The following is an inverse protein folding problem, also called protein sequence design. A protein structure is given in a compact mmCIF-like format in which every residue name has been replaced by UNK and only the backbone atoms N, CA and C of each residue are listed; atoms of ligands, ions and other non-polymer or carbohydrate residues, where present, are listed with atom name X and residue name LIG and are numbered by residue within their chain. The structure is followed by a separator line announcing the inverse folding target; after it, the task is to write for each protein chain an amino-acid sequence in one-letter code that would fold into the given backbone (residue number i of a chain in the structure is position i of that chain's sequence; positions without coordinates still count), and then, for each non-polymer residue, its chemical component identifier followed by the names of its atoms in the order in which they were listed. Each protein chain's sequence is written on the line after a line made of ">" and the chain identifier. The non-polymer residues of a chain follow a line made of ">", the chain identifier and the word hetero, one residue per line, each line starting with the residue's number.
data_IF_874830765548
#
_entry.id   IF_874830765548
#
_cell.length_a   1.000
_cell.length_b   1.000
_cell.length_c   1.000
_cell.angle_alpha   90.00
_cell.angle_beta   90.00
_cell.angle_gamma   90.00
#
_symmetry.space_group_name_H-M   'P 1'
#
loop_
_entity.id
_entity.type
_entity.pdbx_description
1 polymer ?
#
# COMPACT_ATOMS: atom_id res chain seq x y z
N UNK A 1 29.99 3.30 -5.40
CA UNK A 1 28.78 2.83 -4.18
C UNK A 1 28.63 1.60 -4.52
N UNK A 2 28.38 0.66 -3.26
CA UNK A 2 27.97 -0.57 -3.35
C UNK A 2 26.68 -0.49 -2.88
N UNK A 3 25.67 -1.23 -3.67
CA UNK A 3 24.52 -1.48 -3.77
C UNK A 3 24.47 -2.82 -3.87
N UNK A 4 23.67 -3.60 -2.61
CA UNK A 4 23.29 -5.51 -2.65
C UNK A 4 21.47 -4.73 -2.56
N UNK A 5 21.31 -5.92 -4.29
CA UNK A 5 19.82 -6.14 -3.78
C UNK A 5 18.97 -7.88 -3.33
N UNK A 6 18.64 -7.29 -2.36
CA UNK A 6 17.30 -8.09 -1.32
C UNK A 6 15.97 -8.65 -2.37
N UNK A 7 16.42 -9.46 -2.80
CA UNK A 7 15.51 -10.33 -3.73
C UNK A 7 14.04 -10.59 -2.70
N UNK A 8 13.24 -10.11 -2.08
CA UNK A 8 12.32 -10.89 -1.70
C UNK A 8 11.14 -11.88 -2.16
N UNK A 9 10.87 -13.21 -1.66
CA UNK A 9 10.32 -14.42 -2.87
C UNK A 9 8.73 -14.02 -3.42
N UNK A 10 8.42 -12.66 -2.17
CA UNK A 10 7.00 -12.36 -2.85
C UNK A 10 7.18 -11.17 -3.51
N UNK A 11 7.91 -10.68 -4.18
CA UNK A 11 7.56 -9.52 -4.91
C UNK A 11 6.19 -9.59 -6.13
N UNK A 12 5.93 -10.59 -6.55
CA UNK A 12 5.15 -11.33 -7.32
C UNK A 12 3.33 -9.84 -6.71
N UNK A 13 3.36 -9.32 -5.48
CA UNK A 13 2.40 -9.21 -5.36
C UNK A 13 2.31 -7.39 -5.67
N UNK A 14 3.58 -6.72 -5.26
CA UNK A 14 3.84 -5.38 -6.42
C UNK A 14 4.25 -5.35 -7.39
N UNK A 15 4.45 -6.29 -7.87
CA UNK A 15 4.60 -5.86 -9.48
C UNK A 15 3.05 -6.48 -10.39
N UNK A 16 2.11 -7.35 -9.64
CA UNK A 16 0.86 -7.59 -10.15
C UNK A 16 -0.28 -6.09 -9.54
N UNK A 17 0.25 -5.22 -8.62
CA UNK A 17 -0.37 -4.06 -8.74
C UNK A 17 -0.09 -2.92 -9.59
N UNK A 18 1.45 -2.73 -9.85
CA UNK A 18 1.83 -2.34 -10.78
C UNK A 18 1.40 -2.59 -11.90
N UNK A 19 1.62 -3.86 -12.95
CA UNK A 19 0.57 -4.08 -14.10
C UNK A 19 -0.80 -3.53 -13.86
N UNK A 20 -1.60 -4.25 -12.71
CA UNK A 20 -3.28 -3.40 -13.18
C UNK A 20 -3.26 -1.89 -12.76
N UNK A 21 -2.55 -1.22 -12.24
CA UNK A 21 -2.81 0.31 -12.21
C UNK A 21 -2.81 0.78 -13.47
N UNK A 22 -1.42 -0.01 -14.15
CA UNK A 22 -0.92 0.82 -15.41
C UNK A 22 -2.23 0.19 -16.31
N UNK A 23 -1.99 -0.78 -16.73
CA UNK A 23 -3.85 -1.14 -17.51
C UNK A 23 -4.75 -0.62 -17.27
N UNK A 24 -5.52 -0.11 -15.63
CA UNK A 24 -6.64 0.76 -15.42
C UNK A 24 -6.26 2.39 -16.06
N UNK A 25 -5.06 3.02 -15.94
CA UNK A 25 -4.63 4.34 -16.25
C UNK A 25 -4.72 4.31 -17.90
N UNK A 26 -3.88 2.97 -18.69
CA UNK A 26 -4.24 3.24 -20.01
C UNK A 26 -5.87 3.04 -20.53
N UNK A 27 -6.73 2.39 -19.87
CA UNK A 27 -8.06 2.38 -20.34
C UNK A 27 -8.64 3.78 -20.05
N UNK A 28 -8.43 3.84 -18.90
CA UNK A 28 -9.44 5.47 -18.62
C UNK A 28 -8.87 6.51 -19.41
N UNK A 29 -7.53 6.56 -20.07
CA UNK A 29 -7.23 7.40 -21.30
C UNK A 29 -7.98 7.19 -22.34
N UNK A 30 -7.90 6.04 -22.67
CA UNK A 30 -8.53 5.67 -23.99
C UNK A 30 -10.27 5.74 -23.81
N UNK A 31 -10.83 5.64 -22.75
CA UNK A 31 -12.50 6.18 -22.28
C UNK A 31 -12.63 7.80 -22.52
N UNK A 32 -11.35 8.28 -21.95
CA UNK A 32 -11.21 9.44 -21.73
C UNK A 32 -11.32 10.40 -23.08
N UNK A 33 -10.32 10.21 -24.01
CA UNK A 33 -9.84 10.17 -25.33
C UNK A 33 -10.17 9.98 -26.47
N UNK A 34 -10.62 8.55 -26.40
CA UNK A 34 -11.28 7.93 -27.66
C UNK A 34 -12.88 8.16 -27.97
N UNK A 35 -13.50 7.35 -26.39
CA UNK A 35 -14.80 7.48 -26.21
C UNK A 35 -15.48 9.07 -25.93
N UNK A 36 -14.56 9.73 -25.74
CA UNK A 36 -14.82 11.05 -25.03
C UNK A 36 -15.79 11.23 -23.44
N UNK A 37 -15.83 10.12 -22.83
CA UNK A 37 -16.59 9.45 -21.61
C UNK A 37 -15.78 10.39 -20.44
N UNK A 38 -16.08 11.42 -19.80
CA UNK A 38 -15.44 12.29 -18.85
C UNK A 38 -16.47 12.09 -17.42
N UNK A 39 -17.04 11.34 -17.03
CA UNK A 39 -18.53 11.46 -16.25
C UNK A 39 -17.70 10.72 -15.10
N UNK A 40 -17.54 11.30 -13.60
CA UNK A 40 -16.99 10.33 -12.60
C UNK A 40 -17.80 10.22 -11.76
N UNK A 41 -19.00 10.47 -11.60
CA UNK A 41 -20.28 10.08 -10.88
C UNK A 41 -20.42 8.29 -11.77
N UNK A 42 -19.36 8.31 -12.64
CA UNK A 42 -19.87 6.54 -13.42
C UNK A 42 -18.84 5.93 -13.12
N UNK A 43 -17.53 6.50 -12.74
CA UNK A 43 -16.37 5.88 -12.72
C UNK A 43 -16.02 5.27 -11.34
N UNK A 44 -16.51 6.44 -10.53
CA UNK A 44 -16.63 6.09 -8.91
C UNK A 44 -17.05 4.68 -8.87
N UNK A 45 -18.50 4.53 -8.84
CA UNK A 45 -19.17 3.54 -8.16
C UNK A 45 -18.95 2.45 -9.12
N UNK A 46 -18.61 2.45 -10.56
CA UNK A 46 -17.84 1.32 -10.98
C UNK A 46 -16.14 1.03 -10.59
N UNK A 47 -15.78 2.04 -10.04
CA UNK A 47 -14.42 1.17 -9.25
C UNK A 47 -14.76 0.55 -8.13
N UNK A 48 -15.25 1.03 -7.07
CA UNK A 48 -15.84 0.46 -5.79
C UNK A 48 -16.73 -0.92 -6.31
N UNK A 49 -17.78 -1.29 -7.58
CA UNK A 49 -17.71 -2.38 -7.64
C UNK A 49 -17.21 -3.58 -8.14
N UNK A 50 -15.76 -3.24 -9.11
CA UNK A 50 -14.78 -3.98 -8.87
C UNK A 50 -13.88 -4.53 -7.69
N UNK A 51 -14.05 -3.60 -6.92
CA UNK A 51 -13.60 -4.22 -5.17
C UNK A 51 -14.44 -5.26 -4.62
N UNK A 52 -15.40 -4.90 -4.60
CA UNK A 52 -16.75 -5.73 -4.14
C UNK A 52 -16.53 -6.90 -5.06
N UNK A 53 -16.48 -7.23 -6.18
CA UNK A 53 -16.49 -8.51 -7.24
C UNK A 53 -15.05 -8.92 -7.01
N UNK A 54 -13.78 -8.43 -6.75
CA UNK A 54 -12.92 -8.39 -6.51
C UNK A 54 -12.60 -9.56 -5.13
N UNK A 55 -12.63 -8.79 -4.11
CA UNK A 55 -12.81 -9.13 -2.45
C UNK A 55 -13.44 -10.47 -2.76
N UNK A 56 -14.78 -9.53 -3.03
CA UNK A 56 -15.68 -11.41 -2.81
C UNK A 56 -15.58 -12.79 -3.40
N UNK A 57 -15.41 -12.99 -4.62
CA UNK A 57 -14.09 -13.67 -5.04
C UNK A 57 -13.27 -14.15 -4.18
N UNK A 58 -12.05 -13.79 -4.13
CA UNK A 58 -11.12 -13.86 -3.40
C UNK A 58 -11.67 -14.47 -1.75
N UNK A 59 -12.16 -13.56 -1.33
CA UNK A 59 -12.60 -14.57 -0.10
C UNK A 59 -13.00 -15.34 -0.10
N UNK A 60 -13.97 -15.87 -1.17
CA UNK A 60 -14.90 -17.02 -1.25
C UNK A 60 -13.96 -18.21 -1.64
N UNK A 61 -12.83 -18.04 -2.53
CA UNK A 61 -12.01 -19.17 -3.11
C UNK A 61 -10.71 -19.56 -2.22
N UNK A 62 -10.14 -18.31 -1.26
CA UNK A 62 -9.94 -18.79 -0.13
C UNK A 62 -10.75 -19.51 0.86
N UNK A 63 -11.56 -19.43 1.23
CA UNK A 63 -12.77 -20.08 2.16
C UNK A 63 -13.18 -21.35 1.86
N UNK A 64 -12.67 -21.52 0.57
CA UNK A 64 -12.75 -23.01 -0.50
C UNK A 64 -11.68 -23.80 -0.13
N UNK A 65 -10.65 -22.95 -0.52
CA UNK A 65 -9.23 -23.99 -0.39
C UNK A 65 -8.77 -24.47 1.20
N UNK A 66 -9.33 -23.18 1.76
CA UNK A 66 -8.75 -23.64 3.20
C UNK A 66 -10.09 -24.84 4.06
N UNK A 67 -11.16 -25.01 3.53
CA UNK A 67 -11.88 -26.64 3.85
C UNK A 67 -11.69 -27.70 2.79
N UNK A 68 -11.07 -27.31 1.75
CA UNK A 68 -10.10 -28.49 0.93
C UNK A 68 -9.18 -28.94 1.48
N UNK A 69 -8.24 -27.90 2.32
CA UNK A 69 -6.96 -28.41 2.60
C UNK A 69 -7.75 -29.25 4.20
N UNK A 70 -8.47 -28.51 4.78
CA UNK A 70 -8.99 -28.86 6.32
C UNK A 70 -9.75 -30.80 6.13
N UNK A 71 -10.24 -30.67 4.86
CA UNK A 71 -10.57 -32.25 4.89
C UNK A 71 -9.38 -33.14 4.13
N UNK A 72 -8.49 -32.68 3.41
CA UNK A 72 -7.20 -33.43 3.39
C UNK A 72 -6.31 -33.83 4.32
N UNK A 73 -6.22 -32.79 5.60
CA UNK A 73 -5.82 -33.19 6.55
C UNK A 73 -6.66 -34.43 7.79
N UNK A 74 -7.43 -33.90 7.64
CA UNK A 74 -8.89 -35.57 8.01
C UNK A 74 -8.41 -36.34 7.60
N UNK A 75 -8.05 -36.85 6.03
CA UNK A 75 -7.89 -37.85 5.46
C UNK A 75 -6.58 -38.35 5.39
N UNK A 76 -5.53 -37.83 5.48
CA UNK A 76 -4.06 -38.19 5.92
C UNK A 76 -3.63 -38.16 6.85
N UNK A 77 -4.04 -37.53 8.42
CA UNK A 77 -3.17 -37.95 9.23
C UNK A 77 -2.50 -36.91 9.44
N UNK A 78 -1.72 -36.83 10.56
CA UNK A 78 -0.94 -35.87 11.13
C UNK A 78 0.62 -35.58 10.81
N UNK A 79 0.77 -36.19 9.76
CA UNK A 79 2.47 -36.71 8.93
C UNK A 79 2.59 -35.35 7.55
N UNK A 80 1.83 -34.50 7.41
CA UNK A 80 1.72 -33.65 6.51
C UNK A 80 2.48 -32.16 6.63
N UNK A 81 2.93 -32.31 8.34
CA UNK A 81 3.16 -31.06 9.17
C UNK A 81 4.13 -29.85 8.13
N UNK A 82 4.99 -30.70 7.68
CA UNK A 82 6.03 -30.26 6.21
C UNK A 82 5.59 -28.75 5.81
N UNK A 83 4.24 -28.89 4.94
CA UNK A 83 3.58 -28.28 4.21
C UNK A 83 3.28 -27.11 4.73
N UNK A 84 3.06 -27.41 5.72
CA UNK A 84 1.50 -26.33 6.82
C UNK A 84 2.40 -25.23 7.51
N UNK A 85 3.59 -25.23 7.39
CA UNK A 85 4.55 -23.38 8.32
C UNK A 85 3.96 -22.12 7.59
N UNK A 86 3.17 -22.26 6.27
CA UNK A 86 2.91 -21.16 5.61
C UNK A 86 1.70 -20.72 6.09
N UNK A 87 0.51 -21.85 6.31
CA UNK A 87 -0.61 -22.33 6.86
C UNK A 87 -1.07 -21.86 8.26
N UNK A 88 -0.20 -22.61 8.75
CA UNK A 88 -0.23 -22.34 10.46
C UNK A 88 0.23 -20.99 10.90
N UNK A 89 0.35 -19.85 10.21
CA UNK A 89 0.53 -19.08 10.52
C UNK A 89 -0.69 -17.94 10.60
N UNK A 90 -1.05 -18.59 9.16
CA UNK A 90 -2.56 -18.28 8.88
C UNK A 90 -3.65 -18.77 10.34
N UNK A 91 -3.97 -20.00 10.74
CA UNK A 91 -4.44 -20.73 11.47
C UNK A 91 -4.09 -20.57 13.09
N UNK A 92 -3.28 -20.37 13.37
CA UNK A 92 -2.30 -19.89 14.48
C UNK A 92 -2.91 -18.45 15.12
N UNK A 93 -2.72 -17.42 13.74
CA UNK A 93 -3.50 -16.11 13.75
C UNK A 93 -5.24 -16.33 14.09
N UNK A 94 -5.74 -16.94 13.94
CA UNK A 94 -7.17 -17.80 13.95
C UNK A 94 -7.36 -18.23 14.88
N UNK A 95 -6.67 -19.11 15.69
CA UNK A 95 -6.83 -19.86 17.02
C UNK A 95 -6.60 -18.76 18.00
N UNK A 96 -5.22 -18.00 17.80
CA UNK A 96 -5.44 -16.40 18.77
C UNK A 96 -7.01 -15.43 18.59
N UNK A 97 -7.17 -15.52 17.24
CA UNK A 97 -8.39 -14.86 17.11
C UNK A 97 -9.85 -15.10 17.85
N UNK A 98 -9.78 -16.59 18.29
CA UNK A 98 -11.05 -17.14 19.48
C UNK A 98 -10.68 -16.67 20.66
N UNK A 99 -9.84 -17.12 20.66
CA UNK A 99 -9.21 -16.50 22.55
C UNK A 99 -8.78 -14.82 22.95
N UNK A 100 -9.19 -14.09 22.03
CA UNK A 100 -8.77 -12.77 22.20
C UNK A 100 -10.01 -11.89 22.01
N UNK A 101 -11.26 -12.69 21.28
CA UNK A 101 -12.45 -11.83 20.42
C UNK A 101 -12.83 -11.09 22.14
N UNK A 102 -12.51 -9.85 21.47
CA UNK A 102 -13.51 -8.69 22.38
C UNK A 102 -14.74 -8.45 22.17
N UNK A 103 -15.39 -7.61 22.80
CA UNK A 103 -16.76 -7.69 23.08
C UNK A 103 -17.46 -6.79 22.18
N UNK A 104 -18.83 -6.67 21.70
CA UNK A 104 -19.43 -5.79 21.18
C UNK A 104 -19.09 -5.15 20.36
N UNK A 105 -18.71 -3.93 21.23
CA UNK A 105 -18.07 -2.36 21.03
C UNK A 105 -16.80 -2.77 20.04
N UNK A 106 -15.94 -3.76 20.20
CA UNK A 106 -15.16 -4.01 19.11
C UNK A 106 -15.38 -4.01 17.41
N UNK A 107 -16.42 -4.66 17.28
CA UNK A 107 -17.53 -4.61 16.35
C UNK A 107 -17.61 -3.39 15.01
N UNK A 108 -18.16 -2.91 16.41
CA UNK A 108 -18.40 -1.15 15.63
C UNK A 108 -17.36 -0.79 15.32
N UNK A 109 -16.44 -0.29 16.04
CA UNK A 109 -15.19 0.02 15.86
C UNK A 109 -14.98 -0.27 14.39
N UNK A 110 -14.60 -2.02 13.97
CA UNK A 110 -13.81 -2.27 12.87
C UNK A 110 -14.38 -1.17 11.76
N UNK A 111 -16.07 -1.90 11.69
CA UNK A 111 -17.10 -1.60 10.92
C UNK A 111 -16.72 0.48 10.47
N UNK A 112 -16.91 0.98 11.21
CA UNK A 112 -16.48 2.57 11.79
C UNK A 112 -14.87 2.57 10.84
N UNK A 113 -14.05 2.14 11.11
CA UNK A 113 -12.41 1.97 10.88
C UNK A 113 -12.69 1.70 8.77
N UNK A 114 -13.50 0.75 9.03
CA UNK A 114 -13.79 0.23 7.33
C UNK A 114 -14.54 1.56 6.45
N UNK A 115 -15.42 2.27 7.14
CA UNK A 115 -16.01 3.26 6.60
C UNK A 115 -15.50 4.32 6.56
N UNK A 116 -14.26 4.87 7.14
CA UNK A 116 -13.71 6.01 7.13
C UNK A 116 -12.42 5.49 6.22
N UNK A 117 -12.13 4.40 5.93
CA UNK A 117 -11.00 4.22 4.85
C UNK A 117 -11.52 4.22 3.82
N UNK A 118 -12.77 3.78 3.13
CA UNK A 118 -13.93 3.91 1.82
C UNK A 118 -13.93 5.59 2.28
N UNK A 119 -14.47 6.50 3.25
CA UNK A 119 -14.51 7.59 2.69
C UNK A 119 -13.48 8.39 2.57
N UNK A 120 -12.16 8.24 3.33
CA UNK A 120 -11.08 8.60 2.64
C UNK A 120 -10.77 8.34 1.02
N UNK A 121 -11.08 7.07 0.41
CA UNK A 121 -11.24 6.95 -0.77
C UNK A 121 -11.58 8.04 -1.38
N UNK A 122 -12.94 8.02 -1.55
CA UNK A 122 -14.16 8.75 -2.42
C UNK A 122 -13.27 10.35 -2.25
N UNK A 123 -13.15 10.87 -1.10
CA UNK A 123 -12.54 12.15 -0.96
C UNK A 123 -11.15 12.62 -1.55
N UNK A 124 -10.56 11.65 -1.40
CA UNK A 124 -9.43 11.48 -2.49
C UNK A 124 -9.47 11.37 -3.84
N UNK A 125 -10.63 10.59 -4.23
CA UNK A 125 -10.66 10.61 -6.00
C UNK A 125 -11.65 11.56 -6.52
N UNK A 126 -11.96 12.37 -5.72
CA UNK A 126 -12.97 13.72 -5.62
C UNK A 126 -11.58 15.15 -6.34
N UNK A 127 -10.96 14.68 -5.28
CA UNK A 127 -9.71 16.02 -5.10
C UNK A 127 -8.99 15.74 -6.36
N UNK A 128 -8.59 14.84 -6.85
CA UNK A 128 -8.01 14.33 -7.89
C UNK A 128 -8.51 13.63 -9.21
N UNK A 129 -9.60 13.68 -9.42
CA UNK A 129 -10.20 13.88 -10.70
C UNK A 129 -11.16 14.29 -10.88
N UNK A 130 -11.77 15.26 -9.88
CA UNK A 130 -12.44 16.54 -10.25
C UNK A 130 -12.29 17.61 -10.05
N UNK A 131 -11.71 18.01 -8.70
CA UNK A 131 -11.26 19.52 -8.39
C UNK A 131 -9.59 19.67 -8.93
N UNK A 132 -8.77 18.72 -9.05
CA UNK A 132 -7.70 18.85 -9.56
C UNK A 132 -7.61 19.71 -11.34
N UNK A 133 -8.18 18.76 -12.25
CA UNK A 133 -8.70 19.04 -13.34
C UNK A 133 -9.34 20.09 -13.77
N UNK A 134 -10.30 20.72 -12.48
CA UNK A 134 -10.79 21.57 -13.07
C UNK A 134 -10.30 23.19 -12.81
N UNK A 135 -9.35 23.46 -12.30
CA UNK A 135 -8.04 24.11 -12.39
C UNK A 135 -7.46 24.46 -13.99
N UNK A 136 -7.46 23.43 -14.87
CA UNK A 136 -6.74 23.86 -15.88
C UNK A 136 -5.06 24.15 -16.25
N UNK A 137 -4.44 24.74 -14.88
CA UNK A 137 -3.13 24.96 -14.88
C UNK A 137 -2.07 23.74 -14.61
N UNK A 138 -2.61 22.34 -13.99
CA UNK A 138 -1.41 21.97 -13.42
C UNK A 138 -1.43 20.53 -14.60
N UNK A 139 -0.52 20.42 -15.15
CA UNK A 139 -0.12 19.08 -15.67
C UNK A 139 -0.71 17.88 -15.37
N UNK A 140 -1.62 17.51 -16.09
CA UNK A 140 -2.31 15.78 -16.08
C UNK A 140 -1.08 14.72 -15.02
N UNK A 141 0.13 15.18 -15.59
CA UNK A 141 1.48 14.46 -14.54
C UNK A 141 1.98 14.76 -13.55
N UNK A 142 1.23 16.50 -12.98
CA UNK A 142 1.89 16.80 -11.72
C UNK A 142 1.25 16.20 -10.70
N UNK A 143 -0.13 15.37 -10.39
CA UNK A 143 -0.61 14.88 -9.69
C UNK A 143 0.49 13.25 -9.28
N UNK A 144 0.45 12.78 -10.21
CA UNK A 144 1.23 11.27 -9.87
C UNK A 144 2.52 11.62 -9.66
N UNK A 145 3.45 12.73 -9.93
CA UNK A 145 5.02 13.30 -9.86
C UNK A 145 5.16 13.28 -7.52
N UNK A 146 4.10 13.50 -7.56
CA UNK A 146 3.46 14.28 -5.44
C UNK A 146 3.61 12.96 -5.06
N UNK A 147 2.98 11.80 -5.58
CA UNK A 147 2.93 10.66 -4.69
C UNK A 147 3.61 10.32 -3.68
N UNK A 148 5.43 10.45 -3.61
CA UNK A 148 6.21 10.86 -2.53
C UNK A 148 5.90 11.80 -1.64
N UNK A 149 4.88 12.06 -1.03
CA UNK A 149 4.40 12.81 0.18
C UNK A 149 3.14 11.97 0.36
N UNK A 150 2.49 10.67 -0.19
CA UNK A 150 2.28 9.34 0.83
C UNK A 150 2.85 8.92 1.50
N UNK A 151 3.94 9.11 1.13
CA UNK A 151 5.36 7.57 2.04
C UNK A 151 5.45 8.54 3.18
N UNK A 152 6.25 10.19 2.81
CA UNK A 152 6.61 11.15 4.10
C UNK A 152 4.98 10.90 5.10
N UNK A 153 4.02 11.09 4.91
CA UNK A 153 3.05 11.08 5.92
C UNK A 153 2.46 9.67 5.86
N UNK A 154 2.63 8.83 5.77
CA UNK A 154 2.78 7.24 5.40
C UNK A 154 3.54 7.05 6.94
N UNK A 155 5.00 7.26 6.93
CA UNK A 155 6.09 7.32 7.95
C UNK A 155 5.33 7.76 8.75
N UNK A 156 4.82 8.81 8.86
CA UNK A 156 4.46 9.61 9.77
C UNK A 156 3.42 9.23 10.87
N UNK A 157 2.33 8.37 10.04
CA UNK A 157 1.02 7.73 11.16
C UNK A 157 2.03 6.78 11.46
N UNK A 158 2.59 5.93 10.59
CA UNK A 158 3.72 4.59 11.02
C UNK A 158 4.26 4.44 12.48
N UNK A 159 4.89 5.78 12.42
CA UNK A 159 5.80 6.17 13.72
C UNK A 159 4.85 6.53 14.75
N UNK A 160 3.97 7.07 14.74
CA UNK A 160 2.98 8.23 15.55
C UNK A 160 1.85 7.41 16.08
N UNK A 161 1.16 7.05 15.04
CA UNK A 161 0.00 5.63 15.36
C UNK A 161 0.11 4.26 16.00
N UNK A 162 1.03 3.69 15.10
CA UNK A 162 1.65 2.40 15.03
C UNK A 162 3.19 2.27 15.63
N UNK A 163 3.67 3.29 16.45
CA UNK A 163 4.43 3.19 16.86
C UNK A 163 6.20 2.62 16.81
N UNK A 164 6.25 2.32 15.12
CA UNK A 164 6.73 0.86 14.74
C UNK A 164 8.21 2.46 14.38
N UNK A 165 9.63 1.53 14.81
CA UNK A 165 10.73 2.17 14.51
C UNK A 165 11.07 2.73 13.10
N UNK A 166 11.68 4.04 12.86
CA UNK A 166 12.36 4.03 12.00
C UNK A 166 13.53 4.54 12.54
N UNK A 167 14.54 3.23 11.28
CA UNK A 167 15.70 3.32 11.26
C UNK A 167 16.74 4.46 10.32
N UNK A 168 17.91 4.40 10.65
CA UNK A 168 18.75 5.42 9.40
C UNK A 168 18.61 5.46 8.36
N UNK A 169 18.99 4.35 7.19
CA UNK A 169 17.99 3.95 6.36
C UNK A 169 17.13 4.93 5.86
N UNK A 170 15.50 4.51 6.55
CA UNK A 170 14.56 5.12 6.51
C UNK A 170 14.55 6.64 6.12
N UNK A 171 15.24 7.37 7.11
CA UNK A 171 15.26 8.42 7.46
C UNK A 171 16.45 9.30 6.11
N UNK A 172 17.51 8.78 6.09
CA UNK A 172 18.27 9.04 4.50
C UNK A 172 17.17 8.89 3.08
N UNK A 173 16.41 7.61 3.09
CA UNK A 173 15.76 7.82 2.13
C UNK A 173 14.42 9.00 2.28
N UNK A 174 13.88 8.72 3.05
CA UNK A 174 12.55 10.30 3.56
C UNK A 174 13.14 11.34 3.21
N UNK A 175 14.46 12.10 3.77
CA UNK A 175 14.94 13.07 3.49
C UNK A 175 15.18 13.51 2.41
N UNK A 176 15.99 12.41 1.26
CA UNK A 176 16.35 12.27 -0.57
C UNK A 176 15.07 12.83 -0.80
N UNK A 177 13.69 11.73 -0.60
CA UNK A 177 12.39 11.67 -0.87
C UNK A 177 11.96 13.17 -0.70
N UNK A 178 12.05 13.84 0.07
CA UNK A 178 11.31 15.79 0.55
C UNK A 178 12.43 16.15 -0.30
N UNK A 179 13.51 16.34 0.10
CA UNK A 179 14.39 17.30 -1.39
C UNK A 179 13.61 16.85 -2.67
N UNK A 180 13.47 15.89 -3.69
CA UNK A 180 13.11 15.36 -4.57
C UNK A 180 11.76 16.18 -4.92
N UNK A 181 10.99 16.27 -4.31
CA UNK A 181 9.60 16.57 -3.98
C UNK A 181 9.49 17.98 -4.13
N UNK A 182 10.25 19.02 -3.47
CA UNK A 182 10.54 20.10 -3.26
C UNK A 182 11.42 20.94 -4.85
N UNK A 183 12.28 19.68 -5.32
CA UNK A 183 12.48 19.95 -6.67
C UNK A 183 11.54 20.01 -7.91
N UNK A 184 10.27 18.68 -7.57
CA UNK A 184 9.59 18.90 -8.70
C UNK A 184 8.50 20.29 -8.54
N UNK A 185 8.24 20.59 -7.46
CA UNK A 185 7.01 21.99 -6.87
C UNK A 185 8.09 23.00 -7.64
N UNK A 186 9.48 23.30 -7.44
CA UNK A 186 10.11 24.28 -7.92
C UNK A 186 10.61 24.45 -9.27
N UNK A 187 10.27 23.02 -10.22
CA UNK A 187 10.52 22.84 -11.39
C UNK A 187 8.89 23.29 -12.20
N UNK A 188 8.05 22.61 -11.46
CA UNK A 188 6.51 23.16 -11.95
C UNK A 188 6.36 24.33 -12.04
N UNK A 189 6.90 25.17 -10.70
CA UNK A 189 6.58 26.69 -11.11
C UNK A 189 7.31 27.31 -12.00
N UNK A 190 8.96 27.39 -12.09
CA UNK A 190 9.85 27.61 -13.25
C UNK A 190 9.30 27.16 -14.47
N UNK A 191 8.93 26.42 -14.83
CA UNK A 191 8.62 25.94 -16.12
C UNK A 191 7.30 26.32 -16.71
N UNK A 192 5.99 26.12 -15.61
CA UNK A 192 4.91 27.21 -15.76
C UNK A 192 4.79 28.74 -15.83
N UNK A 193 5.89 28.83 -15.64
CA UNK A 193 6.08 30.45 -15.52
C UNK A 193 5.07 31.28 -16.93
N UNK A 194 3.66 31.65 -16.28
CA UNK A 194 2.78 32.31 -17.08
C UNK A 194 2.56 34.13 -16.06
N UNK A 195 3.21 35.21 -16.83
CA UNK A 195 2.66 36.42 -16.48
C UNK A 195 1.62 36.92 -15.50
N UNK A 196 0.61 36.64 -15.13
CA UNK A 196 -0.29 36.53 -14.35
C UNK A 196 -0.11 35.74 -12.80
N UNK A 197 -0.64 36.72 -12.25
CA UNK A 197 -1.01 36.65 -10.57
C UNK A 197 -1.56 35.77 -10.18
N UNK A 198 -2.86 35.53 -11.18
CA UNK A 198 -3.93 34.38 -11.06
C UNK A 198 -3.37 33.01 -10.96
N UNK A 199 -2.42 32.84 -11.90
CA UNK A 199 -2.12 31.51 -11.83
C UNK A 199 -1.10 30.92 -11.37
N UNK A 200 -0.55 31.86 -10.25
CA UNK A 200 0.11 31.17 -9.05
C UNK A 200 -1.03 30.71 -7.55
N UNK A 201 -1.55 31.87 -8.03
CA UNK A 201 -2.80 31.36 -6.80
C UNK A 201 -3.32 29.99 -7.50
N UNK A 202 -3.77 29.65 -8.40
CA UNK A 202 -4.39 28.41 -9.14
C UNK A 202 -3.08 26.86 -8.86
N UNK A 203 -2.18 27.97 -8.87
CA UNK A 203 -0.85 26.22 -8.50
C UNK A 203 -0.81 26.41 -7.25
N UNK A 204 -0.71 27.15 -6.19
CA UNK A 204 -0.98 27.08 -5.05
C UNK A 204 -2.75 26.21 -4.30
N UNK A 205 -3.28 27.02 -4.75
CA UNK A 205 -4.54 25.51 -4.55
C UNK A 205 -4.49 24.47 -5.03
N UNK A 206 -4.08 23.98 -6.66
CA UNK A 206 -3.92 23.00 -6.82
C UNK A 206 -2.59 21.74 -6.17
N UNK A 207 -1.87 22.29 -5.83
CA UNK A 207 -0.61 22.02 -5.04
C UNK A 207 -1.48 21.41 -3.30
N UNK A 208 -2.38 22.62 -3.01
CA UNK A 208 -2.67 22.45 -1.66
C UNK A 208 -3.44 20.67 -1.83
N UNK A 209 -4.60 20.88 -2.72
CA UNK A 209 -5.21 19.73 -2.77
C UNK A 209 -5.30 18.32 -3.42
N UNK A 210 -3.59 18.39 -3.83
CA UNK A 210 -3.21 17.57 -3.95
C UNK A 210 -2.43 16.94 -2.75
N UNK A 211 -1.63 17.43 -1.79
CA UNK A 211 -0.91 17.51 -0.41
C UNK A 211 -2.30 16.63 0.38
N UNK A 212 -3.31 17.26 0.37
CA UNK A 212 -4.19 16.64 1.21
C UNK A 212 -4.66 15.38 0.55
N UNK A 213 -4.59 15.19 -0.84
CA UNK A 213 -5.03 13.86 -1.51
C UNK A 213 -4.57 12.77 -1.31
N UNK A 214 -2.81 13.22 -1.39
CA UNK A 214 -1.76 12.39 -0.58
C UNK A 214 -1.90 12.04 1.14
N UNK A 215 -2.20 12.85 1.41
CA UNK A 215 -2.32 12.74 2.79
C UNK A 215 -3.64 11.74 3.31
N UNK A 216 -4.59 12.03 2.35
CA UNK A 216 -5.74 10.80 2.81
C UNK A 216 -5.41 9.25 2.10
N UNK A 217 -4.53 9.48 1.43
CA UNK A 217 -4.10 7.91 0.60
C UNK A 217 -3.41 7.02 1.73
N UNK A 218 -2.47 8.31 2.58
CA UNK A 218 -1.56 7.83 3.81
C UNK A 218 -2.55 7.25 5.11
N UNK A 219 -3.37 7.99 4.81
CA UNK A 219 -4.33 7.54 6.03
C UNK A 219 -5.71 6.06 5.97
N UNK A 220 -5.53 6.31 4.89
CA UNK A 220 -6.65 4.93 4.41
C UNK A 220 -5.27 3.54 4.23
N UNK A 221 -4.24 3.90 3.51
CA UNK A 221 -3.33 2.99 3.98
C UNK A 221 -2.87 2.19 4.68
N UNK A 222 -2.93 3.44 6.12
CA UNK A 222 -2.34 3.38 7.54
C UNK A 222 -3.61 2.79 8.73
N UNK A 223 -4.81 2.80 8.05
CA UNK A 223 -6.04 2.32 8.43
C UNK A 223 -5.88 0.80 8.48
N UNK A 224 -5.64 0.59 6.87
CA UNK A 224 -5.87 -0.85 6.22
C UNK A 224 -4.92 -1.70 7.30
N UNK A 225 -3.65 -1.08 7.17
CA UNK A 225 -2.83 -1.92 7.97
C UNK A 225 -2.93 -1.93 9.48
N UNK A 226 -3.55 -1.27 10.29
CA UNK A 226 -4.16 -1.15 11.51
C UNK A 226 -5.17 -2.16 11.97
N UNK A 227 -5.49 -2.44 10.81
CA UNK A 227 -6.94 -3.33 10.96
C UNK A 227 -6.50 -4.72 10.52
N UNK A 228 -5.26 -5.07 9.79
CA UNK A 228 -4.89 -6.25 9.68
C UNK A 228 -3.61 -6.61 10.36
N UNK A 229 -3.18 -5.54 11.39
CA UNK A 229 -2.30 -6.09 12.21
C UNK A 229 -2.90 -6.43 13.93
N UNK A 230 -3.87 -5.30 13.99
CA UNK A 230 -4.18 -4.94 15.30
C UNK A 230 -5.75 -6.03 15.52
N UNK A 231 -6.32 -5.31 15.11
CA UNK A 231 -7.59 -6.32 14.57
C UNK A 231 -8.07 -7.58 13.54
N UNK A 232 -6.86 -7.93 13.31
CA UNK A 232 -6.73 -9.43 12.29
C UNK A 232 -7.43 -9.51 11.34
N UNK A 233 -7.76 -8.39 10.50
CA UNK A 233 -8.81 -9.04 9.59
C UNK A 233 -8.40 -9.64 8.78
N UNK A 234 -9.10 -9.93 7.43
CA UNK A 234 -8.75 -10.48 6.53
C UNK A 234 -8.95 -9.32 5.42
N UNK A 235 -8.05 -9.18 4.51
CA UNK A 235 -7.91 -8.33 3.10
C UNK A 235 -8.97 -8.02 2.58
N UNK A 236 -9.09 -9.56 2.07
CA UNK A 236 -10.29 -9.69 1.18
C UNK A 236 -12.07 -8.90 1.49
N UNK A 237 -11.76 -9.19 2.91
CA UNK A 237 -13.25 -8.96 3.55
C UNK A 237 -13.15 -7.50 4.23
N UNK A 238 -12.07 -6.80 4.05
CA UNK A 238 -11.68 -5.38 4.04
C UNK A 238 -11.80 -4.73 2.48
N UNK A 239 -11.82 -5.41 2.12
CA UNK A 239 -11.37 -4.79 0.69
C UNK A 239 -13.10 -4.54 0.02
N UNK A 240 -13.79 -6.17 0.25
CA UNK A 240 -15.23 -6.04 0.24
C UNK A 240 -15.97 -4.87 0.79
N UNK A 241 -15.49 -4.42 1.44
CA UNK A 241 -16.58 -3.86 2.67
C UNK A 241 -16.17 -2.17 2.59
N UNK A 242 -14.68 -2.24 1.86
CA UNK A 242 -14.26 -0.62 1.88
C UNK A 242 -15.54 -0.28 0.08
N UNK A 243 -14.83 -1.35 -0.51
CA UNK A 243 -16.07 -1.18 -1.49
C UNK A 243 -17.78 -1.33 -1.36
N UNK A 244 -18.31 -1.90 -0.98
CA UNK A 244 -19.75 -1.70 -0.09
C UNK A 244 -20.21 -0.32 0.12
N UNK A 245 -19.16 0.12 0.90
CA UNK A 245 -19.21 1.45 1.66
C UNK A 245 -19.14 2.85 0.37
N UNK A 246 -17.81 2.25 -0.38
CA UNK A 246 -17.55 3.44 -1.05
C UNK A 246 -18.77 3.60 -2.50
N UNK A 247 -18.96 2.83 -2.45
CA UNK A 247 -20.00 2.09 -3.69
C UNK A 247 -21.36 3.12 -2.95
N UNK A 248 -22.03 3.06 -2.12
CA UNK A 248 -22.64 3.44 -1.34
C UNK A 248 -22.81 5.04 -1.44
N UNK A 249 -21.34 5.49 -0.60
CA UNK A 249 -20.88 6.77 -0.60
C UNK A 249 -20.88 7.22 -2.04
N UNK A 250 -20.58 6.53 -3.15
CA UNK A 250 -20.75 7.61 -4.99
C UNK A 250 -21.77 7.85 -5.12
N UNK A 251 -22.97 6.87 -4.49
CA UNK A 251 -24.50 7.48 -5.25
C UNK A 251 -24.58 8.96 -4.62
N UNK A 252 -24.32 9.60 -3.82
CA UNK A 252 -23.71 11.05 -3.23
C UNK A 252 -24.16 11.89 -4.26
N UNK A 253 -22.88 11.66 -5.30
CA UNK A 253 -22.10 12.18 -6.42
C UNK A 253 -23.45 12.83 -7.52
N UNK A 254 -24.30 11.29 -7.67
CA UNK A 254 -25.53 11.52 -8.46
C UNK A 254 -26.36 12.43 -7.71
N UNK A 255 -26.55 12.96 -6.85
CA UNK A 255 -27.67 13.66 -5.89
C UNK A 255 -27.79 15.08 -6.55
N UNK A 256 -26.16 15.24 -7.28
CA UNK A 256 -25.60 16.73 -8.11
C UNK A 256 -27.06 16.80 -9.56
N UNK A 257 -27.56 17.84 -9.09
CA UNK A 257 -28.28 17.62 -10.72
C UNK A 257 -27.35 18.29 -11.64
N UNK A 258 -26.04 18.61 -11.64
CA UNK A 258 -25.36 18.99 -12.56
C UNK A 258 -24.72 17.94 -13.10
N UNK A 259 -24.36 16.67 -12.24
CA UNK A 259 -23.91 15.44 -13.24
C UNK A 259 -24.65 14.94 -13.60
N UNK A 260 -26.40 14.71 -12.91
CA UNK A 260 -27.37 13.63 -13.93
C UNK A 260 -27.24 14.37 -14.59
N UNK A 261 -27.41 15.86 -14.96
CA UNK A 261 -27.87 16.54 -16.35
C UNK A 261 -26.50 16.09 -17.48
N UNK A 262 -25.82 16.08 -17.24
CA UNK A 262 -24.03 15.98 -17.89
C UNK A 262 -24.07 14.73 -18.83
N UNK A 263 -24.86 13.80 -17.86
CA UNK A 263 -24.77 12.88 -17.89
C UNK A 263 -26.05 12.28 -18.88
N UNK A 264 -27.43 12.61 -18.39
CA UNK A 264 -28.05 12.97 -19.53
C UNK A 264 -28.08 13.47 -20.87
N UNK A 265 -27.68 14.59 -20.83
CA UNK A 265 -27.05 15.57 -22.13
C UNK A 265 -26.08 14.56 -23.20
N UNK A 266 -25.23 13.94 -22.51
CA UNK A 266 -24.63 12.69 -22.47
C UNK A 266 -25.14 11.92 -23.69
N UNK A 267 -25.77 10.85 -23.02
CA UNK A 267 -26.87 9.63 -23.45
C UNK A 267 -27.58 10.34 -24.72
N UNK A 268 -28.56 11.86 -24.14
CA UNK A 268 -29.42 12.00 -25.15
C UNK A 268 -28.70 12.68 -26.97
N UNK A 269 -27.65 12.80 -26.55
CA UNK A 269 -26.25 13.71 -27.49
C UNK A 269 -25.79 12.38 -28.64
N UNK A 270 -25.76 10.98 -27.83
CA UNK A 270 -25.59 10.34 -28.20
C UNK A 270 -26.65 8.71 -28.60
N UNK A 271 -27.91 9.88 -28.81
CA UNK A 271 -28.45 8.33 -27.90
C UNK A 271 -29.07 7.04 -29.41
N UNK A 272 -28.35 8.00 -30.67
CA UNK A 272 -28.75 7.08 -31.65
C UNK A 272 -27.39 6.18 -32.55
N UNK A 273 -26.34 5.86 -31.12
CA UNK A 273 -24.90 5.76 -31.64
C UNK A 273 -24.86 4.03 -30.73
N UNK A 274 -25.87 3.17 -30.88
CA UNK A 274 -25.75 2.10 -30.35
C UNK A 274 -24.36 1.12 -30.10
N UNK A 275 -23.39 1.64 -31.18
CA UNK A 275 -21.81 0.81 -31.28
C UNK A 275 -21.21 1.37 -30.12
N UNK A 276 -21.76 2.93 -29.79
CA UNK A 276 -20.69 3.71 -28.54
C UNK A 276 -21.07 3.27 -27.33
N UNK A 277 -22.25 3.12 -27.23
CA UNK A 277 -22.79 2.79 -26.06
C UNK A 277 -22.14 1.25 -25.68
N UNK A 278 -22.43 0.11 -26.44
CA UNK A 278 -21.73 -1.15 -26.20
C UNK A 278 -20.02 -1.15 -26.33
N UNK A 279 -19.31 -0.45 -26.83
CA UNK A 279 -18.36 0.17 -26.58
C UNK A 279 -17.28 0.60 -25.00
N UNK A 280 -19.08 1.98 -24.92
CA UNK A 280 -18.48 2.28 -23.62
C UNK A 280 -18.99 1.34 -22.49
N UNK A 281 -19.85 0.43 -22.41
CA UNK A 281 -20.11 -0.47 -21.44
C UNK A 281 -19.26 -1.21 -21.26
N UNK A 282 -18.60 -2.34 -22.56
CA UNK A 282 -17.68 -3.21 -22.46
C UNK A 282 -16.23 -2.34 -21.64
N UNK A 283 -15.65 -1.50 -22.28
CA UNK A 283 -14.68 -0.25 -21.52
C UNK A 283 -14.70 0.12 -20.23
N UNK A 284 -16.35 0.38 -19.73
CA UNK A 284 -16.31 0.34 -18.05
C UNK A 284 -16.29 -1.18 -17.60
N UNK A 285 -16.65 -2.09 -18.10
CA UNK A 285 -16.30 -3.55 -17.51
C UNK A 285 -15.09 -3.90 -17.27
N UNK A 286 -14.28 -3.68 -18.01
CA UNK A 286 -13.18 -3.65 -18.52
C UNK A 286 -12.08 -2.79 -17.13
N UNK A 287 -12.94 -1.48 -16.96
CA UNK A 287 -12.12 -0.97 -16.05
C UNK A 287 -12.81 -1.72 -14.82
N UNK A 288 -13.29 -1.68 -14.79
CA UNK A 288 -14.15 -2.34 -13.14
C UNK A 288 -13.42 -4.09 -12.86
N UNK A 289 -13.03 -4.42 -14.03
CA UNK A 289 -12.22 -5.94 -13.55
C UNK A 289 -10.10 -5.22 -12.53
N UNK A 290 -9.94 -3.94 -13.88
CA UNK A 290 -9.11 -3.73 -13.34
C UNK A 290 -8.63 -2.99 -12.32
N UNK A 291 -9.80 -1.68 -12.11
CA UNK A 291 -9.94 -1.66 -11.00
C UNK A 291 -9.70 -2.41 -9.48
N UNK A 292 -10.84 -3.20 -9.84
CA UNK A 292 -10.77 -4.78 -8.60
C UNK A 292 -9.57 -5.15 -8.31
N UNK A 293 -8.81 -5.45 -9.56
CA UNK A 293 -7.58 -6.45 -9.78
C UNK A 293 -6.25 -5.11 -8.73
N UNK A 294 -6.14 -3.88 -9.11
CA UNK A 294 -5.45 -3.57 -8.57
C UNK A 294 -5.50 -2.84 -7.41
N UNK A 295 -6.70 -2.91 -7.32
CA UNK A 295 -6.76 -2.59 -5.03
C UNK A 295 -7.05 -3.83 -4.46
N UNK A 296 -7.14 -5.03 -5.23
CA UNK A 296 -7.16 -6.19 -4.19
C UNK A 296 -5.47 -6.57 -4.04
N UNK A 297 -4.60 -6.03 -5.29
CA UNK A 297 -3.25 -6.27 -5.15
C UNK A 297 -2.75 -5.37 -4.23
N UNK A 298 -2.82 -3.89 -4.15
CA UNK A 298 -2.36 -2.88 -3.22
C UNK A 298 -3.04 -3.58 -1.50
N UNK A 299 -4.12 -3.98 -1.43
CA UNK A 299 -4.09 -4.50 -0.05
C UNK A 299 -3.87 -5.64 0.27
N UNK A 300 -3.34 -7.10 -0.44
CA UNK A 300 -2.38 -7.67 -0.03
C UNK A 300 -1.01 -7.73 0.12
N UNK A 301 -0.52 -6.37 -0.88
CA UNK A 301 0.77 -6.03 -0.32
C UNK A 301 0.95 -4.78 0.65
N UNK A 302 0.09 -4.27 1.16
CA UNK A 302 -0.19 -3.74 2.62
C UNK A 302 -0.24 -4.70 3.40
N UNK A 303 -0.66 -5.29 3.28
CA UNK A 303 -0.90 -6.91 4.25
C UNK A 303 0.43 -7.30 4.57
N UNK A 304 0.87 -8.03 3.35
CA UNK A 304 1.97 -8.69 3.44
C UNK A 304 3.62 -7.94 3.79
N UNK A 305 3.73 -6.94 3.53
CA UNK A 305 4.88 -5.55 3.62
C UNK A 305 4.52 -4.52 4.53
N UNK A 306 3.94 -3.67 3.75
CA UNK A 306 3.55 -1.98 4.63
C UNK A 306 3.01 -1.00 3.04
N UNK A 307 2.41 -0.02 4.09
CA UNK A 307 1.83 0.94 3.38
C UNK A 307 3.21 1.86 2.73
N UNK A 308 4.43 1.41 2.66
CA UNK A 308 5.50 2.27 2.17
C UNK A 308 5.90 1.07 0.44
N UNK A 309 5.65 0.20 0.88
CA UNK A 309 5.87 -0.84 -0.34
C UNK A 309 5.05 -0.66 -1.16
N UNK A 310 3.44 -0.12 -1.16
CA UNK A 310 2.63 -0.26 -1.98
C UNK A 310 2.71 1.26 -2.57
N UNK A 311 3.23 2.40 -2.07
CA UNK A 311 3.70 3.75 -2.66
C UNK A 311 4.81 3.48 -3.20
N UNK A 312 6.21 2.59 -2.77
CA UNK A 312 7.32 2.21 -3.97
C UNK A 312 6.87 1.68 -5.42
N UNK A 313 5.34 0.56 -5.14
CA UNK A 313 5.20 0.31 -6.38
C UNK A 313 4.35 1.68 -7.56
N UNK A 314 3.80 2.48 -6.62
CA UNK A 314 3.89 3.46 -6.97
C UNK A 314 4.71 4.33 -8.11
N UNK A 315 5.95 4.89 -7.53
CA UNK A 315 6.53 5.56 -7.79
C UNK A 315 7.53 4.60 -9.20
N UNK A 316 7.13 3.42 -9.22
CA UNK A 316 7.68 2.80 -10.32
C UNK A 316 6.98 3.42 -11.82
N UNK A 317 5.77 3.53 -11.17
CA UNK A 317 4.37 3.79 -12.00
C UNK A 317 4.65 5.34 -12.88
N UNK A 318 5.69 6.01 -11.83
CA UNK A 318 6.08 7.55 -12.29
C UNK A 318 6.85 7.63 -13.63
N UNK A 319 8.23 7.31 -13.42
CA UNK A 319 8.80 7.24 -14.87
C UNK A 319 7.98 6.34 -16.37
N UNK A 320 7.36 5.36 -15.83
CA UNK A 320 6.15 4.76 -16.68
C UNK A 320 5.22 5.62 -17.36
N UNK A 321 4.62 7.23 -16.51
CA UNK A 321 3.43 7.38 -16.52
C UNK A 321 3.82 8.97 -17.29
N UNK A 322 5.03 9.06 -17.34
CA UNK A 322 5.93 10.20 -17.79
C UNK A 322 6.26 10.02 -19.20
N UNK A 323 6.72 8.66 -19.38
CA UNK A 323 6.66 8.22 -20.64
C UNK A 323 5.30 8.29 -21.27
N UNK A 324 4.66 7.57 -20.98
CA UNK A 324 3.08 7.73 -21.52
C UNK A 324 2.46 9.18 -21.42
N UNK A 325 2.56 10.23 -20.97
CA UNK A 325 2.31 11.39 -20.58
C UNK A 325 2.81 12.20 -22.17
N UNK A 326 4.35 11.88 -21.94
CA UNK A 326 4.75 12.35 -23.29
C UNK A 326 4.39 11.89 -24.33
N UNK A 327 4.10 10.90 -25.08
CA UNK A 327 3.42 10.45 -26.25
C UNK A 327 1.64 10.99 -26.34
N UNK A 328 1.25 10.88 -25.36
CA UNK A 328 0.07 10.92 -25.27
C UNK A 328 -1.09 12.30 -25.01
N UNK A 329 -0.24 13.19 -24.33
CA UNK A 329 -0.67 14.26 -23.47
C UNK A 329 0.69 15.46 -23.87
N UNK A 330 -0.15 16.78 -24.09
CA UNK A 330 0.56 17.37 -24.15
C UNK A 330 1.25 18.34 -23.23
N UNK A 331 1.37 17.98 -22.09
CA UNK A 331 2.74 18.07 -20.90
C UNK A 331 3.96 17.79 -21.45
N UNK A 332 4.59 18.83 -20.60
CA UNK A 332 5.99 19.21 -21.15
C UNK A 332 6.24 20.14 -22.59
N UNK A 333 5.19 20.53 -22.73
CA UNK A 333 5.67 21.13 -23.96
C UNK A 333 5.31 22.73 -23.05
N UNK A 334 5.77 23.76 -23.51
CA UNK A 334 6.18 25.12 -23.27
C UNK A 334 6.14 25.91 -24.44
N UNK A 335 4.92 26.87 -24.37
CA UNK A 335 4.38 27.39 -25.52
C UNK A 335 4.46 26.58 -27.05
N UNK A 336 3.67 25.45 -26.83
CA UNK A 336 3.51 24.61 -27.95
C UNK A 336 4.62 24.07 -28.09
N UNK A 337 5.79 23.90 -27.96
CA UNK A 337 7.32 23.38 -28.10
C UNK A 337 7.82 22.27 -26.69
N UNK A 338 7.77 21.38 -27.42
CA UNK A 338 8.58 20.18 -26.21
C UNK A 338 9.70 20.72 -25.36
N UNK A 339 10.11 20.49 -24.57
CA UNK A 339 11.21 21.36 -23.45
C UNK A 339 11.81 19.85 -22.81
N UNK A 340 12.80 19.75 -23.62
CA UNK A 340 13.48 18.61 -23.35
C UNK A 340 14.13 18.36 -21.86
N UNK A 341 14.21 19.99 -21.10
CA UNK A 341 14.81 19.93 -19.73
C UNK A 341 13.67 19.85 -18.99
N UNK A 342 12.83 20.41 -19.14
CA UNK A 342 11.79 20.08 -18.25
C UNK A 342 11.61 18.35 -17.99
N UNK A 343 11.52 17.79 -19.10
CA UNK A 343 11.41 16.45 -19.34
C UNK A 343 12.35 15.53 -18.46
N UNK A 344 13.48 16.25 -18.77
CA UNK A 344 14.79 14.89 -18.05
C UNK A 344 14.86 15.10 -17.01
N UNK A 345 14.85 16.65 -16.63
CA UNK A 345 14.55 16.78 -14.64
C UNK A 345 13.79 15.81 -13.82
N UNK A 346 12.34 15.67 -14.72
CA UNK A 346 11.25 15.20 -14.12
C UNK A 346 11.64 13.65 -13.91
N UNK A 347 11.79 13.11 -14.96
CA UNK A 347 12.55 11.59 -15.16
C UNK A 347 13.51 11.12 -14.54
N UNK A 348 14.42 11.97 -14.23
CA UNK A 348 15.84 11.97 -13.02
C UNK A 348 15.21 11.71 -11.96
N UNK A 349 14.07 13.15 -11.65
CA UNK A 349 13.59 13.09 -10.53
C UNK A 349 12.87 12.04 -9.97
N UNK A 350 12.02 11.56 -10.46
CA UNK A 350 11.30 10.34 -10.74
C UNK A 350 12.02 9.10 -10.32
N UNK A 351 13.46 9.02 -11.03
CA UNK A 351 14.43 7.85 -10.99
C UNK A 351 14.80 7.95 -9.51
N UNK A 352 15.26 8.76 -9.06
CA UNK A 352 16.17 9.11 -7.94
C UNK A 352 14.98 8.80 -6.29
N UNK A 353 13.88 8.98 -6.65
CA UNK A 353 12.59 8.87 -6.30
C UNK A 353 12.58 7.57 -5.96
N UNK A 354 12.27 6.67 -6.78
CA UNK A 354 12.09 5.36 -7.55
C UNK A 354 13.26 4.16 -6.64
N UNK A 355 14.62 5.23 -6.44
CA UNK A 355 15.66 4.24 -5.79
C UNK A 355 16.09 4.38 -4.47
N UNK A 356 15.62 5.64 -4.07
CA UNK A 356 15.51 6.13 -2.56
C UNK A 356 14.14 5.24 -1.64
N UNK A 357 13.03 4.81 -2.67
CA UNK A 357 11.70 4.40 -1.97
C UNK A 357 12.16 2.62 -1.87
N UNK A 358 12.89 2.44 -3.21
CA UNK A 358 13.44 1.04 -2.81
C UNK A 358 14.65 0.90 -1.68
N UNK A 359 15.60 1.88 -1.33
CA UNK A 359 16.16 1.51 -0.24
C UNK A 359 15.56 1.76 1.16
N UNK A 360 14.44 2.40 1.00
CA UNK A 360 13.29 2.35 2.31
C UNK A 360 12.71 1.22 2.59
N UNK A 361 12.36 0.44 1.42
CA UNK A 361 11.51 -0.89 1.70
C UNK A 361 12.90 -2.21 1.69
N UNK A 362 14.42 -1.69 1.71
CA UNK A 362 15.35 -2.86 1.99
C UNK A 362 15.15 -3.14 0.20
N UNK A 363 14.72 -3.21 -0.55
CA UNK A 363 14.92 -3.57 -1.33
C UNK A 363 16.69 -3.62 -2.02
N UNK A 364 16.73 -2.27 -1.82
CA UNK A 364 18.34 -2.09 -2.22
C UNK A 364 18.68 -1.70 -1.03
N UNK A 365 19.67 -2.38 -0.51
CA UNK A 365 20.73 -2.00 0.65
C UNK A 365 21.52 -1.34 0.49
N UNK A 366 21.89 -0.31 1.04
CA UNK A 366 22.76 0.79 0.94
C UNK A 366 24.17 0.69 1.63
N UNK A 367 25.34 0.29 1.13
CA UNK A 367 26.56 -0.51 1.80
C UNK A 367 27.22 0.95 2.32
N UNK A 368 27.10 2.29 2.22
CA UNK A 368 27.80 3.49 2.70
C UNK A 368 27.09 3.74 4.06
N UNK A 369 27.85 4.15 4.79
CA UNK A 369 28.03 4.78 6.42
C UNK A 369 27.43 3.73 7.33
N UNK A 370 27.80 2.31 6.91
CA UNK A 370 27.04 1.61 8.07
C UNK A 370 26.01 1.24 7.95
N UNK A 371 24.85 1.84 6.50
CA UNK A 371 23.47 1.54 6.73
C UNK A 371 22.94 0.43 6.52
N UNK A 372 23.53 -1.12 6.48
CA UNK A 372 23.49 -2.29 6.02
C UNK A 372 23.39 -2.82 7.60
N UNK A 373 23.85 -2.23 8.51
CA UNK A 373 23.63 -2.84 9.94
C UNK A 373 22.19 -2.71 10.71
N UNK A 374 21.34 -1.40 9.97
CA UNK A 374 20.25 -0.91 10.65
C UNK A 374 19.06 -1.76 9.68
N UNK A 375 19.26 -2.93 8.47
CA UNK A 375 18.37 -2.90 8.19
C UNK A 375 17.43 -4.22 8.82
N UNK A 376 16.32 -4.82 8.47
CA UNK A 376 15.60 -5.56 9.54
C UNK A 376 16.31 -7.05 9.46
N UNK A 377 16.65 -7.26 8.56
CA UNK A 377 17.72 -8.67 8.35
C UNK A 377 18.92 -8.75 9.33
N UNK A 378 19.52 -7.80 9.50
CA UNK A 378 20.20 -7.72 9.99
C UNK A 378 20.52 -7.44 11.70
N UNK A 379 19.31 -7.03 12.11
CA UNK A 379 18.05 -6.74 13.34
C UNK A 379 17.73 -7.97 13.74
N UNK A 380 17.00 -8.70 13.05
CA UNK A 380 16.55 -10.17 13.11
C UNK A 380 17.88 -11.08 13.01
N UNK A 381 18.80 -11.25 12.87
CA UNK A 381 19.65 -11.76 13.03
C UNK A 381 20.98 -11.51 14.15
N UNK A 382 20.59 -10.53 14.71
CA UNK A 382 21.61 -9.50 15.83
C UNK A 382 20.65 -10.21 17.02
N UNK A 383 19.32 -10.50 17.35
CA UNK A 383 18.38 -10.37 18.19
C UNK A 383 18.47 -12.10 18.12
N UNK A 384 18.62 -12.94 17.38
CA UNK A 384 18.42 -14.45 17.35
C UNK A 384 19.40 -14.93 17.92
N UNK A 385 20.66 -14.17 17.72
CA UNK A 385 22.17 -14.57 17.98
C UNK A 385 22.03 -14.13 19.62
N UNK A 386 21.71 -13.39 19.87
CA UNK A 386 21.66 -12.40 21.66
C UNK A 386 20.83 -13.46 22.20
N UNK A 387 19.41 -14.24 21.94
CA UNK A 387 18.66 -15.13 22.67
C UNK A 387 19.74 -16.80 22.50
N UNK A 388 20.41 -16.91 21.40
CA UNK A 388 21.18 -18.18 21.33
C UNK A 388 22.28 -17.84 22.26
N UNK A 389 22.95 -16.81 22.59
CA UNK A 389 23.79 -16.28 23.79
C UNK A 389 23.10 -16.63 24.70
N UNK A 390 22.19 -16.04 24.75
CA UNK A 390 21.31 -16.46 26.37
C UNK A 390 21.35 -17.73 26.42
N UNK A 391 20.71 -18.26 25.80
CA UNK A 391 20.22 -19.69 26.00
C UNK A 391 21.53 -20.19 26.60
N UNK A 392 22.53 -20.86 25.79
CA UNK A 392 23.44 -20.99 26.42
C UNK A 392 24.11 -20.19 27.67
N UNK A 393 24.27 -19.39 28.20
CA UNK A 393 24.35 -18.93 28.99
C UNK A 393 23.47 -19.35 30.30
N UNK A 394 22.10 -19.45 30.16
CA UNK A 394 21.06 -19.98 31.56
C UNK A 394 21.65 -21.76 31.51
N UNK A 395 22.26 -22.36 29.99
CA UNK A 395 22.17 -23.81 29.89
C UNK A 395 23.66 -23.74 31.28
N UNK A 396 24.33 -23.16 30.86
CA UNK A 396 25.61 -22.71 31.71
C UNK A 396 25.48 -23.30 33.39
N UNK A 397 24.13 -22.28 33.66
CA UNK A 397 24.13 -21.69 34.64
C UNK A 397 23.07 -23.04 35.68
N UNK A 398 22.57 -23.67 34.94
CA UNK A 398 21.56 -24.91 34.99
C UNK A 398 22.86 -25.75 35.31
N UNK A 399 23.72 -26.24 34.44
CA UNK A 399 24.83 -26.78 34.88
C UNK A 399 25.62 -27.03 36.38
N UNK A 400 26.07 -25.60 36.27
CA UNK A 400 26.56 -25.19 37.66
C UNK A 400 25.74 -25.65 39.26
N UNK A 401 24.45 -25.60 38.80
CA UNK A 401 23.49 -25.65 39.96
C UNK A 401 23.27 -27.23 40.23
N UNK A 402 23.32 -27.61 39.23
CA UNK A 402 23.32 -29.41 39.30
C UNK A 402 24.33 -29.60 39.83
N UNK A 403 25.29 -29.71 39.40
CA UNK A 403 26.52 -29.79 40.18
C UNK A 403 27.15 -29.49 41.64
N UNK A 404 26.53 -28.13 42.21
CA UNK A 404 26.62 -28.23 43.29
C UNK A 404 25.55 -28.38 44.02
N UNK A 405 24.16 -28.82 43.71
CA UNK A 405 23.57 -29.67 44.54
C UNK A 405 23.97 -31.05 44.70
N UNK A 406 25.16 -31.36 43.23
CA UNK A 406 25.15 -33.28 43.76
C UNK A 406 26.33 -32.97 44.44
N UNK A 407 27.29 -32.47 44.92
CA UNK A 407 28.41 -31.93 45.72
C UNK A 407 27.97 -31.93 47.07
N UNK A 408 26.58 -31.06 47.34
CA UNK A 408 25.78 -30.99 48.58
C UNK A 408 25.32 -31.88 49.01
N UNK A 409 24.66 -32.94 48.91
CA UNK A 409 24.13 -34.40 48.43
C UNK A 409 25.23 -35.22 48.88
N UNK A 410 26.21 -35.05 48.35
CA UNK A 410 27.06 -36.74 48.57
C UNK A 410 27.87 -35.78 49.82
N UNK A 411 28.16 -34.60 50.11
CA UNK A 411 28.69 -34.25 51.75
C UNK A 411 27.76 -34.25 52.61
N UNK A 412 26.59 -34.46 52.22
CA UNK A 412 25.57 -34.76 53.71
C UNK A 412 25.31 -36.62 53.44
N UNK A 413 25.54 -37.33 52.45
CA UNK A 413 25.57 -38.70 52.67
C UNK A 413 27.05 -38.70 53.23
N UNK A 414 28.35 -38.40 52.65
CA UNK A 414 29.50 -38.53 53.84
C UNK A 414 29.58 -38.30 55.16
N UNK A 415 28.82 -37.07 55.97
CA UNK A 415 28.85 -37.03 57.21
C UNK A 415 27.43 -37.79 57.75
N UNK A 416 26.23 -38.38 57.26
CA UNK A 416 25.37 -39.70 57.47
C UNK A 416 26.64 -40.97 57.70
N UNK A 417 26.80 -41.52 57.03
CA UNK A 417 27.96 -42.52 57.31
C UNK A 417 28.79 -42.44 58.29
N UNK A 418 29.15 -41.15 58.42
CA UNK A 418 30.29 -41.30 59.91
C UNK A 418 29.52 -40.97 61.13
N UNK A 419 28.32 -40.80 60.98
CA UNK A 419 27.42 -40.94 62.04
C UNK A 419 26.95 -42.15 62.49
N UNK A 420 26.90 -42.88 62.02
CA UNK A 420 26.14 -44.32 62.05
C UNK A 420 27.82 -45.45 62.50
N UNK A 421 28.78 -45.20 62.68
CA UNK A 421 30.28 -46.07 62.86
C UNK A 421 30.39 -45.58 64.04
N UNK A 422 30.22 -44.85 65.49
CA UNK A 422 30.00 -44.58 66.27
C UNK A 422 28.69 -45.05 67.17
#
# INVERSE_FOLDING_TARGET
>A
MCIKFAFRRNLIYPIQYIIWSFGREILSFIIFKRINFTHNAVYLPTMFFGEIFAGGIFYLYEKRVMKSIKKEKEEKGEDSEKYFMSIKLIENEKEQEDEYFTPLDSKKKIIFLIFLSALFDDVQFLLSHVMIPSFHILSPSFGPRLNGFSTLFATFFYVYALKLPVFRHHQISLSIIGICLIIIIATEYIFNKSNSFFKYYYLAVGLGYSIVSQILVACKDSLEKYLFEYDFMDPFVVLMYEGIFGYLLSFLLLLDKNYFNELSNYYNSNSKNHLLFLNLGAALFVYMILSGGKNLFRVVTNKIYSPMTKTLADYFLNPIYLGYYFGACEDFRIHGKFDAWYFSINIVISLIISIFGCAYDEFIILLFCNLERDTHDQISRRASKIEELTELFNADDEDEEEEESENSSNILNKKNLKKNNI
#
